data_IF_815181224733
#
_entry.id   IF_815181224733
#
_cell.length_a   1.000
_cell.length_b   1.000
_cell.length_c   1.000
_cell.angle_alpha   90.00
_cell.angle_beta   90.00
_cell.angle_gamma   90.00
#
_symmetry.space_group_name_H-M   'P 1'
#
loop_
_entity.id
_entity.type
_entity.pdbx_description
1 polymer ?
#
# COMPACT_ATOMS: atom_id res chain seq x y z
N UNK A 1 -13.74 39.65 24.03
CA UNK A 1 -14.13 39.08 22.80
C UNK A 1 -13.20 38.69 21.64
N UNK A 2 -12.44 39.11 21.18
CA UNK A 2 -11.03 39.32 20.33
C UNK A 2 -10.12 38.28 21.39
N UNK A 3 -9.42 38.02 22.40
CA UNK A 3 -8.66 37.43 23.09
C UNK A 3 -9.01 35.81 23.28
N UNK A 4 -10.35 35.53 23.09
CA UNK A 4 -10.95 34.04 23.49
C UNK A 4 -10.91 33.50 21.77
N UNK A 5 -11.06 34.02 21.20
CA UNK A 5 -10.34 34.02 18.95
C UNK A 5 -9.42 33.26 19.21
N UNK A 6 -8.32 33.88 19.63
CA UNK A 6 -6.89 33.79 19.41
C UNK A 6 -6.38 32.91 20.32
N UNK A 7 -6.98 32.75 21.34
CA UNK A 7 -6.90 31.51 22.16
C UNK A 7 -7.02 29.97 21.53
N UNK A 8 -8.29 29.87 21.07
CA UNK A 8 -8.87 29.34 20.23
C UNK A 8 -7.67 28.75 19.09
N UNK A 9 -7.76 29.92 18.17
CA UNK A 9 -6.72 30.09 17.09
C UNK A 9 -5.21 29.14 17.14
N UNK A 10 -4.49 29.40 18.66
CA UNK A 10 -3.45 29.27 19.04
C UNK A 10 -3.07 27.20 19.52
N UNK A 11 -4.53 26.93 20.06
CA UNK A 11 -4.41 25.15 20.99
C UNK A 11 -5.08 24.47 19.75
N UNK A 12 -5.95 25.31 18.44
CA UNK A 12 -6.04 24.38 17.31
C UNK A 12 -5.10 24.47 16.53
N UNK A 13 -4.02 25.07 16.06
CA UNK A 13 -2.61 25.16 16.00
C UNK A 13 -1.86 24.05 16.36
N UNK A 14 -1.59 24.19 17.96
CA UNK A 14 -0.84 23.12 18.29
C UNK A 14 -1.34 21.72 18.52
N UNK A 15 -2.41 21.67 18.49
CA UNK A 15 -3.29 20.49 18.37
C UNK A 15 -2.78 20.02 16.56
N UNK A 16 -3.11 20.85 15.59
CA UNK A 16 -2.84 20.43 14.84
C UNK A 16 -1.24 19.88 13.81
N UNK A 17 -0.27 20.69 14.87
CA UNK A 17 1.21 20.35 14.72
C UNK A 17 1.28 19.08 15.31
N UNK A 18 0.80 18.37 16.79
CA UNK A 18 0.78 17.31 17.45
C UNK A 18 0.32 16.15 16.67
N UNK A 19 -0.75 16.54 16.06
CA UNK A 19 -1.39 15.45 15.02
C UNK A 19 -0.92 15.35 13.77
N UNK A 20 -0.20 16.35 13.17
CA UNK A 20 0.97 15.77 11.98
C UNK A 20 1.84 15.37 12.41
N UNK A 21 2.80 15.34 13.46
CA UNK A 21 4.16 14.85 14.07
C UNK A 21 3.74 13.45 14.55
N UNK A 22 2.27 12.99 15.49
CA UNK A 22 1.87 11.82 15.33
C UNK A 22 1.80 11.14 14.21
N UNK A 23 1.45 11.19 13.22
CA UNK A 23 0.97 10.74 12.10
C UNK A 23 2.31 10.51 10.91
N UNK A 24 3.10 11.82 11.40
CA UNK A 24 4.59 11.14 10.70
C UNK A 24 5.50 10.24 11.58
N UNK A 25 5.24 10.17 12.64
CA UNK A 25 5.95 9.16 13.30
C UNK A 25 5.36 8.11 13.42
N UNK A 26 3.97 7.56 12.68
CA UNK A 26 3.45 6.62 12.67
C UNK A 26 3.78 5.69 11.43
N UNK A 27 3.96 6.38 10.20
CA UNK A 27 4.13 6.32 9.17
C UNK A 27 5.60 6.02 8.67
N UNK A 28 6.42 6.60 9.17
CA UNK A 28 8.04 6.02 9.22
C UNK A 28 8.03 4.62 10.41
N UNK A 29 7.09 4.85 11.59
CA UNK A 29 7.59 3.12 11.74
C UNK A 29 7.01 2.07 11.39
N UNK A 30 5.93 2.45 10.43
CA UNK A 30 5.46 1.43 9.38
C UNK A 30 6.71 1.38 8.19
N UNK A 31 7.59 2.57 7.58
CA UNK A 31 7.94 2.81 6.74
C UNK A 31 9.27 1.11 7.04
N UNK A 32 10.06 1.96 8.52
CA UNK A 32 11.28 1.23 8.83
C UNK A 32 10.76 -0.68 9.00
N UNK A 33 9.32 -0.83 9.56
CA UNK A 33 8.71 -2.01 9.52
C UNK A 33 8.71 -3.06 7.98
N UNK A 34 8.11 -2.16 7.05
CA UNK A 34 8.19 -2.39 5.31
C UNK A 34 9.71 -2.41 5.01
N UNK A 35 10.79 -2.12 5.51
CA UNK A 35 12.33 -2.36 5.30
C UNK A 35 12.98 -3.12 5.80
N UNK A 36 12.92 -3.64 7.38
CA UNK A 36 13.12 -4.73 8.29
C UNK A 36 12.90 -5.61 8.08
N UNK A 37 11.46 -6.41 7.60
CA UNK A 37 11.20 -7.53 7.72
C UNK A 37 10.95 -7.97 6.12
N UNK A 38 11.30 -7.52 5.20
CA UNK A 38 11.87 -8.40 4.08
C UNK A 38 13.11 -9.13 4.27
N UNK A 39 14.55 -8.21 4.66
CA UNK A 39 15.13 -8.27 5.21
C UNK A 39 15.88 -9.27 6.18
N UNK A 40 14.61 -9.75 7.63
CA UNK A 40 15.14 -10.64 7.93
C UNK A 40 14.33 -12.09 7.24
N UNK A 41 13.80 -12.06 6.10
CA UNK A 41 12.62 -13.11 5.58
C UNK A 41 13.02 -13.34 4.23
N UNK A 42 14.37 -12.42 3.85
CA UNK A 42 14.54 -13.07 2.59
C UNK A 42 15.25 -14.37 2.72
N UNK A 43 16.44 -14.13 3.62
CA UNK A 43 17.85 -14.93 3.57
C UNK A 43 17.28 -16.82 3.95
N UNK A 44 16.04 -16.54 5.03
CA UNK A 44 15.37 -17.72 5.45
C UNK A 44 14.97 -18.34 4.67
N UNK A 45 13.74 -17.36 3.84
CA UNK A 45 13.44 -18.08 2.29
C UNK A 45 13.78 -18.63 1.53
N UNK A 46 14.81 -18.00 0.91
CA UNK A 46 16.02 -18.29 0.05
C UNK A 46 16.43 -19.56 0.32
N UNK A 47 16.86 -19.66 1.37
CA UNK A 47 17.32 -20.79 2.55
C UNK A 47 16.76 -22.05 2.24
N UNK A 48 15.29 -22.20 2.46
CA UNK A 48 14.32 -22.96 2.61
C UNK A 48 13.57 -23.17 1.62
N UNK A 49 13.81 -22.67 0.91
CA UNK A 49 12.79 -22.50 -0.48
C UNK A 49 13.26 -22.84 -1.73
N UNK A 50 14.87 -22.51 -1.99
CA UNK A 50 15.80 -22.11 -2.90
C UNK A 50 15.37 -21.09 -3.05
N UNK A 51 16.17 -20.43 -4.75
CA UNK A 51 16.21 -19.44 -5.38
C UNK A 51 15.40 -19.65 -6.26
N UNK A 52 15.36 -20.32 -7.11
CA UNK A 52 14.13 -20.57 -7.85
C UNK A 52 12.49 -20.56 -7.57
N UNK A 53 12.14 -21.56 -6.46
CA UNK A 53 10.76 -21.28 -6.39
C UNK A 53 10.53 -20.20 -5.44
N UNK A 54 11.47 -19.52 -4.59
CA UNK A 54 11.07 -18.06 -3.70
C UNK A 54 10.88 -16.74 -5.57
N UNK A 55 11.43 -17.20 -6.09
CA UNK A 55 11.55 -16.14 -7.80
C UNK A 55 10.18 -16.51 -7.69
N UNK A 56 9.64 -17.62 -8.15
CA UNK A 56 8.27 -17.42 -8.88
C UNK A 56 7.39 -16.74 -7.74
N UNK A 57 7.64 -17.35 -6.37
CA UNK A 57 6.45 -16.63 -5.71
C UNK A 57 6.53 -14.72 -6.28
N UNK A 58 7.84 -14.19 -6.04
CA UNK A 58 7.87 -13.30 -6.36
C UNK A 58 7.30 -12.54 -7.67
N UNK A 59 7.90 -13.15 -8.81
CA UNK A 59 6.90 -13.20 -10.58
C UNK A 59 5.54 -12.95 -10.20
N UNK A 60 5.00 -14.32 -9.61
CA UNK A 60 3.73 -14.10 -9.08
C UNK A 60 2.85 -12.69 -8.80
N UNK A 61 3.87 -12.94 -7.20
CA UNK A 61 2.96 -11.25 -6.37
C UNK A 61 3.24 -9.93 -7.85
N UNK A 62 4.38 -10.06 -8.78
CA UNK A 62 4.35 -8.99 -9.32
C UNK A 62 3.42 -8.89 -10.38
N UNK A 63 3.11 -9.86 -10.79
CA UNK A 63 1.66 -10.14 -12.26
C UNK A 63 0.54 -9.75 -11.41
N UNK A 64 0.39 -10.00 -10.02
CA UNK A 64 -0.93 -10.12 -9.19
C UNK A 64 -1.16 -8.35 -8.95
N UNK A 65 -0.11 -7.47 -8.85
CA UNK A 65 0.03 -6.47 -8.01
C UNK A 65 -0.37 -5.46 -9.09
N UNK A 66 -0.45 -6.04 -10.68
CA UNK A 66 -0.82 -4.94 -11.87
C UNK A 66 -2.59 -5.18 -11.49
N UNK A 67 -2.53 -6.50 -11.57
CA UNK A 67 -4.17 -6.77 -10.94
C UNK A 67 -4.87 -5.83 -9.87
N UNK A 68 -3.99 -5.82 -8.77
CA UNK A 68 -4.43 -5.34 -7.87
C UNK A 68 -4.73 -3.35 -7.67
N UNK A 69 -3.87 -2.91 -8.53
CA UNK A 69 -3.74 -1.68 -9.30
C UNK A 69 -5.24 -1.01 -9.62
N UNK A 70 -5.95 -2.06 -10.70
CA UNK A 70 -6.92 -2.52 -11.38
C UNK A 70 -8.07 -2.06 -9.82
N UNK A 71 -8.21 -2.68 -9.24
CA UNK A 71 -9.11 -2.88 -8.27
C UNK A 71 -9.13 -1.55 -7.19
N UNK A 72 -7.67 -1.04 -7.07
CA UNK A 72 -7.72 0.29 -6.48
C UNK A 72 -8.54 1.45 -7.16
N UNK A 73 -7.89 1.29 -8.29
CA UNK A 73 -9.02 2.13 -9.59
C UNK A 73 -8.41 4.14 -9.32
N UNK A 74 -7.50 4.25 -8.46
CA UNK A 74 -6.92 5.46 -7.94
C UNK A 74 -7.66 6.30 -6.85
N UNK A 75 -8.41 5.37 -6.25
CA UNK A 75 -9.12 5.44 -5.06
C UNK A 75 -8.50 5.71 -3.86
N UNK A 76 -7.65 5.70 -3.83
CA UNK A 76 -6.66 5.27 -2.51
C UNK A 76 -6.30 7.44 -2.49
N UNK A 77 -6.07 7.98 -3.64
CA UNK A 77 -5.68 9.03 -3.77
C UNK A 77 -6.80 10.07 -3.93
N UNK A 78 -7.93 9.93 -4.53
CA UNK A 78 -9.48 10.56 -4.56
C UNK A 78 -10.04 10.86 -3.56
N UNK A 79 -10.22 9.21 -2.63
CA UNK A 79 -11.27 9.22 -1.80
C UNK A 79 -10.55 9.69 -0.46
N UNK A 80 -9.13 9.79 -0.51
CA UNK A 80 -8.43 10.58 0.85
C UNK A 80 -8.67 11.66 0.48
N UNK A 81 -8.83 12.46 -0.48
CA UNK A 81 -8.86 13.78 -0.81
C UNK A 81 -10.08 14.04 -0.66
N UNK A 82 -11.31 13.36 -0.97
CA UNK A 82 -12.87 13.95 -0.72
C UNK A 82 -13.41 13.15 0.92
N UNK A 83 -12.73 12.68 1.92
CA UNK A 83 -12.91 12.75 2.93
C UNK A 83 -12.06 13.73 3.68
N UNK A 84 -10.83 13.75 3.50
CA UNK A 84 -10.10 15.21 3.91
C UNK A 84 -10.87 16.36 3.65
N UNK A 85 -11.83 16.52 2.75
CA UNK A 85 -12.59 17.57 2.47
C UNK A 85 -14.07 17.78 3.37
N UNK A 86 -14.64 16.49 3.48
CA UNK A 86 -15.65 16.43 4.10
C UNK A 86 -15.76 15.66 5.24
N UNK A 87 -14.99 16.22 6.03
CA UNK A 87 -14.64 15.22 7.34
C UNK A 87 -15.37 15.73 8.62
N UNK A 88 -16.10 16.92 8.22
CA UNK A 88 -16.80 17.04 9.38
C UNK A 88 -18.52 16.33 8.99
N UNK A 89 -18.75 16.51 7.49
CA UNK A 89 -19.94 16.06 6.85
C UNK A 89 -20.14 14.11 6.89
N UNK A 90 -20.78 13.96 8.06
CA UNK A 90 -21.51 12.48 7.97
C UNK A 90 -21.90 11.42 6.85
N UNK A 91 -22.76 12.76 6.41
CA UNK A 91 -23.52 12.13 5.04
C UNK A 91 -22.81 11.96 3.73
N UNK A 92 -21.75 12.53 3.66
CA UNK A 92 -21.02 12.95 2.89
C UNK A 92 -19.79 11.68 2.83
N UNK A 93 -19.15 11.62 4.09
CA UNK A 93 -18.48 10.35 4.31
C UNK A 93 -18.81 8.93 3.84
N UNK A 94 -20.17 9.03 4.41
CA UNK A 94 -21.35 7.19 4.22
C UNK A 94 -21.39 7.55 2.71
N UNK A 95 -21.56 8.29 1.77
CA UNK A 95 -21.51 8.21 0.22
C UNK A 95 -20.36 7.94 -0.39
N UNK A 96 -19.03 8.56 0.07
CA UNK A 96 -17.45 8.57 -0.44
C UNK A 96 -17.72 7.06 -0.12
N UNK A 97 -17.18 6.58 1.22
CA UNK A 97 -17.17 5.33 1.26
C UNK A 97 -17.64 4.30 1.00
N UNK A 98 -19.23 4.26 0.74
CA UNK A 98 -20.26 3.40 0.21
C UNK A 98 -19.84 3.34 -1.48
N UNK A 99 -19.48 4.43 -2.15
CA UNK A 99 -19.38 4.27 -3.64
C UNK A 99 -17.97 3.39 -3.93
N UNK A 100 -16.57 3.76 -2.66
CA UNK A 100 -15.62 3.30 -2.96
C UNK A 100 -15.83 1.79 -2.73
N UNK A 101 -16.17 1.43 -1.95
CA UNK A 101 -16.39 0.02 -1.96
C UNK A 101 -17.43 -0.68 -2.89
N UNK A 102 -18.30 -0.16 -3.32
CA UNK A 102 -19.32 -0.70 -4.36
C UNK A 102 -18.11 -0.50 -5.69
N UNK A 103 -17.31 0.53 -5.94
CA UNK A 103 -16.59 0.19 -6.76
C UNK A 103 -15.48 -0.96 -7.08
N UNK A 104 -14.94 -0.90 -5.86
CA UNK A 104 -13.80 -1.63 -5.79
C UNK A 104 -14.47 -3.11 -5.79
N UNK A 105 -15.38 -3.95 -5.15
CA UNK A 105 -15.99 -5.36 -5.45
C UNK A 105 -16.33 -5.05 -6.35
N UNK A 106 -16.87 -4.49 -6.96
CA UNK A 106 -17.14 -4.61 -8.86
C UNK A 106 -16.26 -5.13 -9.78
N UNK A 107 -14.91 -4.40 -9.21
CA UNK A 107 -13.44 -4.34 -9.75
C UNK A 107 -13.18 -5.56 -9.48
N UNK A 108 -13.15 -5.89 -8.18
CA UNK A 108 -12.51 -7.44 -7.87
C UNK A 108 -13.06 -8.50 -8.55
N UNK A 109 -14.26 -8.28 -8.68
CA UNK A 109 -15.17 -9.65 -9.39
C UNK A 109 -13.91 -9.61 -11.05
N UNK A 110 -14.26 -8.74 -11.45
CA UNK A 110 -14.03 -8.57 -13.02
C UNK A 110 -12.80 -8.97 -12.92
N UNK A 111 -11.78 -8.24 -12.14
CA UNK A 111 -10.21 -9.22 -12.06
C UNK A 111 -9.94 -10.56 -11.58
N UNK A 112 -10.96 -11.07 -10.24
CA UNK A 112 -10.75 -12.80 -11.18
C UNK A 112 -11.21 -13.02 -11.77
N UNK A 113 -12.46 -12.52 -12.88
CA UNK A 113 -12.76 -13.39 -13.82
C UNK A 113 -11.57 -12.96 -14.96
N UNK A 114 -10.73 -12.03 -14.68
CA UNK A 114 -9.57 -11.88 -15.73
C UNK A 114 -8.15 -13.03 -15.26
N UNK A 115 -8.58 -13.08 -14.50
CA UNK A 115 -7.44 -14.30 -13.98
C UNK A 115 -7.22 -15.41 -14.60
N UNK A 116 -8.58 -16.27 -14.53
CA UNK A 116 -9.05 -16.97 -15.89
C UNK A 116 -8.80 -17.53 -17.20
N UNK A 117 -8.69 -15.80 -17.73
CA UNK A 117 -7.93 -16.04 -18.87
C UNK A 117 -6.40 -15.93 -18.62
N UNK A 118 -5.71 -15.32 -17.87
CA UNK A 118 -4.48 -15.60 -17.53
C UNK A 118 -3.71 -16.75 -17.63
N UNK A 119 -4.60 -18.28 -16.92
CA UNK A 119 -4.53 -19.33 -16.56
C UNK A 119 -4.62 -20.05 -18.29
N UNK A 120 -4.67 -19.34 -19.34
CA UNK A 120 -4.41 -19.75 -20.61
C UNK A 120 -2.80 -20.01 -21.06
N UNK A 121 -2.33 -19.31 -20.42
CA UNK A 121 -0.75 -19.16 -20.52
C UNK A 121 0.13 -20.26 -20.19
N UNK A 122 0.28 -21.42 -20.49
CA UNK A 122 0.95 -22.26 -19.98
C UNK A 122 2.22 -22.35 -18.82
N UNK A 123 3.01 -21.34 -19.27
CA UNK A 123 4.13 -21.04 -17.82
C UNK A 123 3.46 -21.02 -16.70
N UNK A 124 1.96 -19.81 -16.47
CA UNK A 124 1.66 -19.14 -15.50
C UNK A 124 0.65 -20.85 -15.03
N UNK A 125 0.00 -21.48 -16.00
CA UNK A 125 -0.85 -22.34 -15.75
C UNK A 125 -0.02 -23.80 -14.50
N UNK A 126 1.24 -23.83 -14.81
CA UNK A 126 2.03 -24.65 -13.70
C UNK A 126 1.84 -24.00 -12.59
N UNK A 127 1.96 -22.83 -12.06
CA UNK A 127 2.08 -22.35 -10.79
C UNK A 127 0.21 -21.97 -10.19
N UNK A 128 -0.78 -22.67 -11.18
CA UNK A 128 -1.94 -21.73 -11.06
C UNK A 128 -2.30 -21.61 -9.28
N UNK A 129 -2.18 -22.33 -8.74
CA UNK A 129 -2.65 -22.29 -7.24
C UNK A 129 -1.96 -21.19 -6.47
N UNK A 130 -0.43 -20.66 -6.97
CA UNK A 130 0.60 -19.26 -6.28
C UNK A 130 -0.17 -18.22 -7.07
N UNK A 131 -1.06 -18.43 -8.47
CA UNK A 131 -1.50 -17.23 -8.30
C UNK A 131 -2.38 -17.05 -7.90
N UNK A 132 -3.31 -18.03 -7.69
CA UNK A 132 -4.68 -17.85 -6.64
C UNK A 132 -4.59 -17.28 -5.34
N UNK A 133 -3.55 -18.17 -4.50
CA UNK A 133 -3.05 -17.47 -3.26
C UNK A 133 -2.68 -16.28 -3.77
N UNK A 134 -2.20 -15.26 -4.41
CA UNK A 134 -1.36 -14.16 -4.61
C UNK A 134 -2.56 -13.15 -4.92
N UNK A 135 -3.52 -13.27 -4.84
CA UNK A 135 -4.91 -12.77 -5.35
C UNK A 135 -5.31 -12.06 -4.21
N UNK A 136 -4.50 -12.31 -2.92
CA UNK A 136 -4.79 -11.76 -1.49
C UNK A 136 -4.10 -10.01 -1.61
N UNK A 137 -3.52 -9.80 -2.12
CA UNK A 137 -3.28 -8.19 -2.70
C UNK A 137 -4.60 -7.89 -3.17
N UNK A 138 -5.16 -8.52 -4.38
CA UNK A 138 -6.39 -7.82 -5.09
C UNK A 138 -7.38 -7.72 -3.65
N UNK A 139 -7.83 -8.84 -3.06
CA UNK A 139 -8.57 -8.94 -1.98
C UNK A 139 -7.89 -7.68 -1.00
N UNK A 140 -7.12 -7.33 -0.36
CA UNK A 140 -6.72 -5.93 0.25
C UNK A 140 -6.50 -4.62 -0.05
N UNK A 141 -6.39 -4.61 -1.34
CA UNK A 141 -6.77 -3.31 -2.10
C UNK A 141 -8.21 -2.85 -1.99
N UNK A 142 -9.23 -4.25 -2.25
CA UNK A 142 -9.93 -4.28 -2.10
C UNK A 142 -10.86 -3.73 -0.32
N UNK A 143 -11.09 -4.42 0.40
CA UNK A 143 -11.06 -4.60 2.39
C UNK A 143 -10.18 -3.16 2.93
N UNK A 144 -9.22 -3.22 2.54
CA UNK A 144 -8.50 -2.41 3.44
C UNK A 144 -8.51 -1.05 3.29
N UNK A 145 -9.45 -0.27 4.29
CA UNK A 145 -9.95 1.15 4.12
C UNK A 145 -8.58 2.38 4.13
N UNK A 146 -7.13 2.31 3.31
CA UNK A 146 -6.21 3.12 3.84
C UNK A 146 -6.63 4.67 3.45
N UNK A 147 -7.39 4.85 2.63
CA UNK A 147 -7.12 6.00 1.95
C UNK A 147 -8.75 6.79 3.02
N UNK A 148 -9.13 6.16 3.59
CA UNK A 148 -10.05 6.50 4.72
C UNK A 148 -9.22 7.45 6.58
N UNK A 149 -8.58 6.13 6.64
CA UNK A 149 -7.72 6.88 7.90
C UNK A 149 -6.68 7.73 7.00
N UNK A 150 -6.19 7.64 6.04
CA UNK A 150 -5.43 8.65 5.56
C UNK A 150 -6.03 9.96 5.72
N UNK A 151 -7.63 9.92 5.28
CA UNK A 151 -8.42 11.11 4.86
C UNK A 151 -9.04 11.88 6.40
N UNK A 152 -9.05 10.74 7.27
CA UNK A 152 -9.64 11.54 8.10
C UNK A 152 -8.06 11.63 9.42
N UNK A 153 -7.25 11.54 9.12
CA UNK A 153 -5.64 12.28 9.45
C UNK A 153 -5.54 11.18 11.07
N UNK A 154 -6.10 9.76 10.80
CA UNK A 154 -5.52 8.67 11.77
C UNK A 154 -4.84 7.57 11.65
N UNK A 155 -3.34 8.09 10.85
CA UNK A 155 -2.56 7.10 10.32
C UNK A 155 -2.06 5.62 11.42
N UNK A 156 -2.18 5.88 12.42
CA UNK A 156 -1.96 5.15 13.61
C UNK A 156 -2.55 3.64 13.30
N UNK A 157 -4.34 3.50 12.63
CA UNK A 157 -4.31 2.65 12.30
C UNK A 157 -3.64 1.48 10.96
N UNK A 158 -3.34 2.69 10.22
CA UNK A 158 -2.86 1.80 9.20
C UNK A 158 -1.21 1.11 9.67
N UNK A 159 -0.57 2.12 10.37
CA UNK A 159 1.08 1.07 11.01
C UNK A 159 0.43 0.79 12.19
N UNK A 160 -0.64 0.34 12.43
CA UNK A 160 -0.79 -1.03 13.82
C UNK A 160 -1.16 -1.72 13.44
N UNK A 161 -2.49 -2.04 11.86
CA UNK A 161 -2.65 -3.22 11.51
C UNK A 161 -1.74 -3.49 10.51
N UNK A 162 -1.06 -2.89 9.51
CA UNK A 162 0.44 -3.37 8.95
C UNK A 162 1.57 -3.96 9.73
N UNK A 163 1.73 -3.53 11.01
CA UNK A 163 2.74 -4.49 12.41
C UNK A 163 2.52 -5.48 12.28
N UNK A 164 0.46 -5.30 12.91
CA UNK A 164 0.45 -6.69 13.46
C UNK A 164 0.61 -7.97 12.17
N UNK A 165 -0.20 -7.54 10.91
CA UNK A 165 -0.16 -8.27 10.30
C UNK A 165 0.97 -8.77 9.89
N UNK A 166 2.33 -8.28 9.46
CA UNK A 166 3.55 -8.38 9.47
C UNK A 166 4.39 -9.49 10.59
N UNK A 167 3.64 -9.18 11.71
CA UNK A 167 4.46 -9.99 12.99
C UNK A 167 4.19 -11.23 12.80
N UNK A 168 2.29 -11.29 12.26
CA UNK A 168 2.08 -12.36 12.34
C UNK A 168 2.51 -12.96 11.25
N UNK A 169 2.66 -12.58 10.13
CA UNK A 169 3.54 -12.94 8.78
C UNK A 169 4.82 -14.04 8.97
N UNK A 170 5.73 -12.96 10.16
CA UNK A 170 6.90 -13.69 10.21
C UNK A 170 6.71 -14.58 11.18
N UNK A 171 6.03 -14.63 11.73
CA UNK A 171 5.94 -15.84 12.86
C UNK A 171 5.28 -17.29 12.22
N UNK A 172 4.55 -17.07 11.51
CA UNK A 172 3.87 -18.14 11.03
C UNK A 172 5.00 -18.58 9.60
N UNK A 173 5.52 -17.59 8.91
CA UNK A 173 6.76 -18.17 8.18
C UNK A 173 7.39 -19.01 9.08
N UNK A 174 8.44 -18.81 9.92
CA UNK A 174 9.56 -19.24 10.94
C UNK A 174 8.74 -20.85 10.80
N UNK A 175 7.62 -20.21 11.14
CA UNK A 175 6.82 -21.97 12.01
C UNK A 175 6.08 -23.01 11.13
N UNK A 176 5.53 -22.58 9.64
CA UNK A 176 4.79 -23.21 8.86
C UNK A 176 5.80 -23.53 7.71
N UNK A 177 6.92 -23.04 7.32
CA UNK A 177 7.77 -22.95 5.63
C UNK A 177 9.34 -23.30 6.53
N UNK A 178 9.09 -24.63 6.56
CA UNK A 178 10.27 -25.12 7.02
C UNK A 178 11.11 -26.25 5.63
N UNK A 179 10.19 -26.46 3.91
CA UNK A 179 11.21 -27.05 3.20
C UNK A 179 10.67 -26.44 2.26
N UNK A 180 10.86 -26.92 1.00
CA UNK A 180 10.93 -26.09 -0.41
C UNK A 180 8.84 -26.56 -0.83
N UNK A 181 8.12 -27.90 -0.45
CA UNK A 181 6.96 -28.23 -0.69
C UNK A 181 6.46 -26.75 -0.13
N UNK A 182 6.79 -26.54 0.83
CA UNK A 182 5.66 -25.06 1.58
C UNK A 182 5.70 -23.92 0.67
N UNK A 183 6.46 -23.50 -0.29
CA UNK A 183 6.47 -22.37 -1.08
C UNK A 183 4.67 -21.72 -0.97
N UNK A 184 3.84 -22.46 -1.39
CA UNK A 184 2.60 -22.25 -1.15
C UNK A 184 2.01 -21.25 0.02
N UNK A 185 2.55 -21.81 1.02
CA UNK A 185 2.38 -20.87 2.62
C UNK A 185 2.75 -20.14 2.22
N UNK A 186 3.29 -19.38 1.44
CA UNK A 186 4.01 -17.81 1.55
C UNK A 186 2.98 -16.95 1.49
N UNK A 187 2.70 -17.10 0.32
CA UNK A 187 1.12 -16.05 -0.01
C UNK A 187 -0.02 -16.79 0.77
N UNK A 188 0.16 -17.38 1.23
CA UNK A 188 -1.51 -18.18 1.89
C UNK A 188 -1.36 -17.37 3.15
N UNK A 189 -0.29 -17.40 4.03
CA UNK A 189 0.19 -16.69 4.77
C UNK A 189 0.07 -15.08 5.21
N UNK A 190 0.74 -14.56 4.19
CA UNK A 190 0.43 -13.36 3.60
C UNK A 190 -0.81 -12.81 3.39
N UNK A 191 -1.63 -13.57 3.05
CA UNK A 191 -3.37 -13.42 2.52
C UNK A 191 -4.34 -13.56 3.62
N UNK A 192 -3.92 -14.60 4.35
CA UNK A 192 -4.39 -14.63 6.14
C UNK A 192 -4.33 -13.53 6.53
N UNK A 193 -3.13 -12.92 7.19
CA UNK A 193 -2.83 -11.36 7.65
C UNK A 193 -3.61 -10.01 6.91
N UNK A 194 -3.73 -10.29 5.87
CA UNK A 194 -4.03 -9.36 5.41
C UNK A 194 -5.74 -8.81 5.46
N UNK A 195 -6.51 -10.23 5.18
CA UNK A 195 -7.43 -10.42 5.38
C UNK A 195 -8.35 -9.83 6.55
N UNK A 196 -7.48 -10.77 8.24
CA UNK A 196 -7.91 -10.45 9.13
C UNK A 196 -7.82 -9.01 9.57
N UNK A 197 -6.81 -8.43 9.17
CA UNK A 197 -6.24 -6.96 9.29
C UNK A 197 -6.94 -6.23 8.81
N UNK A 198 -7.96 -6.61 7.33
CA UNK A 198 -9.20 -5.59 6.70
C UNK A 198 -10.05 -6.07 7.54
N UNK A 199 -10.16 -6.74 7.41
CA UNK A 199 -11.61 -7.09 8.56
C UNK A 199 -11.82 -6.48 9.76
N UNK A 200 -10.88 -6.26 10.95
CA UNK A 200 -10.37 -5.62 12.21
C UNK A 200 -10.46 -3.98 11.31
N UNK A 201 -10.45 -3.53 10.53
CA UNK A 201 -10.22 -2.14 9.91
C UNK A 201 -11.70 -1.92 9.39
N UNK A 202 -12.30 -2.83 8.93
CA UNK A 202 -14.00 -2.61 8.18
C UNK A 202 -14.85 -2.28 9.71
N UNK A 203 -14.37 -3.21 10.56
CA UNK A 203 -15.19 -3.37 12.06
C UNK A 203 -15.29 -2.31 12.55
N UNK A 204 -13.81 -1.75 12.69
CA UNK A 204 -13.69 -0.50 13.31
C UNK A 204 -14.29 1.14 12.80
N UNK A 205 -14.09 0.54 10.97
CA UNK A 205 -14.93 1.50 10.32
C UNK A 205 -16.51 1.76 10.72
N UNK A 206 -16.87 0.65 10.54
CA UNK A 206 -18.78 0.37 11.59
C UNK A 206 -18.87 1.00 12.66
N UNK A 207 -17.71 0.30 13.24
CA UNK A 207 -18.43 0.83 15.33
C UNK A 207 -18.07 1.70 15.54
N UNK A 208 -16.60 1.94 15.24
CA UNK A 208 -16.04 3.20 16.00
C UNK A 208 -16.25 4.20 15.32
N UNK A 209 -16.28 4.54 13.66
CA UNK A 209 -16.61 5.78 12.99
C UNK A 209 -18.01 5.56 12.48
N UNK A 210 -19.04 5.10 13.18
CA UNK A 210 -20.27 4.73 12.51
C UNK A 210 -20.45 4.86 11.32
N UNK A 211 -19.59 4.08 10.10
CA UNK A 211 -20.04 4.67 8.75
C UNK A 211 -21.02 3.75 8.75
N UNK A 212 -22.06 4.34 7.78
CA UNK A 212 -23.44 3.42 7.38
C UNK A 212 -23.04 3.35 6.12
N UNK A 213 -23.30 1.99 5.62
CA UNK A 213 -23.30 1.69 3.86
C UNK A 213 -24.43 1.82 3.28
N UNK A 214 -24.32 2.23 2.26
CA UNK A 214 -25.91 2.70 1.63
C UNK A 214 -25.34 2.49 0.10
N UNK A 215 -26.30 1.54 -0.98
CA UNK A 215 -26.72 1.89 -1.75
C UNK A 215 -26.64 3.61 -2.55
N UNK A 216 -25.52 3.46 -3.43
CA UNK A 216 -25.46 4.65 -4.25
C UNK A 216 -25.97 4.70 -5.80
N UNK A 217 -26.79 5.52 -6.25
CA UNK A 217 -26.82 6.40 -7.48
C UNK A 217 -26.05 5.99 -8.71
N UNK A 218 -26.49 5.67 -9.78
CA UNK A 218 -25.09 5.50 -10.51
C UNK A 218 -24.50 6.62 -11.07
N UNK A 219 -25.10 7.42 -10.83
CA UNK A 219 -24.68 9.04 -11.42
C UNK A 219 -23.86 9.66 -10.32
N UNK A 220 -24.04 9.03 -9.13
CA UNK A 220 -22.53 9.60 -8.12
C UNK A 220 -21.86 8.44 -8.39
N UNK A 221 -22.13 7.44 -8.33
CA UNK A 221 -21.00 6.17 -8.37
C UNK A 221 -20.41 7.30 -9.58
N UNK A 222 -20.75 7.66 -10.97
CA UNK A 222 -19.74 7.45 -11.62
C UNK A 222 -19.32 9.11 -11.68
N UNK A 223 -20.14 9.95 -10.90
CA UNK A 223 -18.96 11.02 -10.17
C UNK A 223 -17.99 11.03 -9.56
N UNK A 224 -17.89 9.86 -8.63
CA UNK A 224 -16.70 9.76 -7.50
C UNK A 224 -15.58 8.98 -8.84
N UNK A 225 -15.77 7.77 -9.91
CA UNK A 225 -15.48 7.27 -10.22
C UNK A 225 -14.44 7.96 -11.15
N UNK A 226 -14.86 8.86 -11.95
CA UNK A 226 -14.52 10.09 -13.04
C UNK A 226 -12.72 10.61 -12.84
N UNK A 227 -12.76 11.09 -11.46
CA UNK A 227 -11.36 11.62 -10.91
C UNK A 227 -10.96 10.96 -10.54
N UNK A 228 -11.41 9.27 -10.09
CA UNK A 228 -10.44 8.27 -9.56
C UNK A 228 -9.80 7.75 -11.04
N UNK A 229 -10.59 7.21 -12.39
CA UNK A 229 -9.94 7.54 -13.35
C UNK A 229 -8.53 8.11 -14.15
N UNK A 230 -9.19 9.57 -13.72
CA UNK A 230 -7.26 9.99 -13.82
C UNK A 230 -6.35 9.67 -13.30
N UNK A 231 -6.40 9.79 -11.51
CA UNK A 231 -5.43 8.92 -10.81
C UNK A 231 -4.97 7.66 -10.75
N UNK A 232 -5.69 6.58 -11.61
CA UNK A 232 -5.39 5.55 -12.24
C UNK A 232 -4.25 5.18 -13.05
N UNK A 233 -3.93 6.68 -14.00
CA UNK A 233 -2.64 6.70 -14.84
C UNK A 233 -1.46 6.95 -14.10
N UNK A 234 -1.40 7.59 -13.40
CA UNK A 234 -0.83 7.90 -11.76
C UNK A 234 -0.10 6.41 -11.17
N UNK A 235 -0.94 5.96 -11.03
CA UNK A 235 -1.03 4.45 -10.13
C UNK A 235 -0.30 3.34 -11.07
N UNK A 236 -0.77 3.45 -12.54
CA UNK A 236 -0.46 2.81 -13.45
C UNK A 236 1.36 2.97 -13.65
N UNK A 237 1.61 4.23 -14.09
CA UNK A 237 2.97 4.64 -14.18
C UNK A 237 3.71 4.18 -13.40
N UNK A 238 3.42 4.34 -11.76
CA UNK A 238 4.31 3.60 -10.26
C UNK A 238 4.82 2.40 -10.47
N UNK A 239 3.59 1.30 -10.60
CA UNK A 239 3.58 -0.21 -10.47
C UNK A 239 4.42 -0.61 -11.77
N UNK A 240 4.24 0.19 -13.10
CA UNK A 240 5.46 0.04 -14.31
C UNK A 240 6.73 -0.13 -13.84
N UNK A 241 7.05 0.85 -13.05
CA UNK A 241 8.20 1.37 -12.83
C UNK A 241 8.99 0.33 -11.75
N UNK A 242 8.09 0.00 -10.83
CA UNK A 242 8.35 -0.76 -9.20
C UNK A 242 8.68 -2.21 -9.65
N UNK A 243 7.28 -2.59 -10.71
CA UNK A 243 6.94 -4.12 -11.08
C UNK A 243 7.42 -4.83 -12.43
N UNK A 244 7.50 -3.79 -13.53
CA UNK A 244 7.84 -4.65 -14.55
C UNK A 244 9.42 -5.05 -14.78
N UNK A 245 10.64 -4.65 -14.46
CA UNK A 245 11.82 -5.33 -14.37
C UNK A 245 11.87 -6.64 -13.40
N UNK A 246 11.42 -6.64 -12.67
CA UNK A 246 10.84 -8.33 -12.15
C UNK A 246 10.15 -9.20 -13.02
N UNK A 247 9.22 -8.79 -13.81
CA UNK A 247 8.53 -9.47 -15.37
C UNK A 247 9.30 -9.87 -15.87
N UNK A 248 10.65 -8.93 -16.77
CA UNK A 248 11.21 -8.82 -17.86
C UNK A 248 12.12 -10.18 -17.34
N UNK A 249 12.72 -9.85 -16.00
CA UNK A 249 13.62 -10.67 -15.47
C UNK A 249 13.52 -12.00 -15.57
N UNK A 250 12.24 -12.19 -14.88
CA UNK A 250 11.80 -13.85 -14.98
C UNK A 250 11.47 -14.31 -15.83
N UNK A 251 10.66 -13.54 -17.28
CA UNK A 251 10.35 -13.92 -18.81
C UNK A 251 11.92 -14.29 -19.20
N UNK A 252 12.94 -13.64 -19.08
CA UNK A 252 13.83 -13.44 -19.86
C UNK A 252 15.36 -14.39 -19.40
N UNK A 253 15.50 -14.12 -17.73
CA UNK A 253 16.74 -15.01 -17.64
C UNK A 253 16.48 -15.84 -16.43
N UNK A 254 14.68 -16.01 -16.09
CA UNK A 254 14.42 -17.05 -15.17
C UNK A 254 14.32 -17.06 -13.89
N UNK A 255 13.55 -17.54 -13.34
CA UNK A 255 13.09 -17.45 -11.65
C UNK A 255 14.34 -17.18 -10.86
N UNK A 256 15.40 -17.45 -10.76
CA UNK A 256 16.69 -17.36 -10.11
C UNK A 256 16.95 -16.16 -9.92
N UNK A 257 17.15 -15.48 -11.17
CA UNK A 257 17.62 -14.35 -10.83
C UNK A 257 16.74 -13.11 -10.50
N UNK A 258 15.15 -13.23 -10.74
CA UNK A 258 13.77 -12.56 -10.33
C UNK A 258 14.67 -12.63 -8.48
N UNK A 259 14.86 -13.67 -7.78
CA UNK A 259 15.05 -13.72 -6.40
C UNK A 259 16.52 -12.61 -6.26
N UNK A 260 17.21 -12.72 -6.59
CA UNK A 260 18.44 -11.61 -6.93
C UNK A 260 18.37 -10.51 -6.88
N UNK A 261 17.16 -10.26 -8.30
CA UNK A 261 17.16 -8.72 -7.95
C UNK A 261 15.45 -8.20 -7.56
N UNK A 262 14.68 -9.15 -6.79
CA UNK A 262 14.41 -8.48 -5.31
C UNK A 262 15.14 -8.34 -4.05
N UNK A 263 15.94 -8.90 -3.90
CA UNK A 263 17.09 -8.47 -2.93
C UNK A 263 17.70 -7.29 -2.98
N UNK A 264 18.18 -7.40 -4.51
CA UNK A 264 18.67 -6.16 -4.64
C UNK A 264 18.00 -4.72 -4.34
N UNK A 265 16.43 -5.13 -5.05
CA UNK A 265 15.89 -3.86 -4.50
C UNK A 265 15.47 -3.55 -3.55
N UNK A 266 15.61 -4.37 -2.63
CA UNK A 266 15.17 -4.31 -1.09
C UNK A 266 16.01 -3.71 -0.35
N UNK A 267 16.91 -3.81 -0.60
CA UNK A 267 18.45 -3.06 -0.33
C UNK A 267 18.60 -1.51 -0.79
N UNK A 268 18.28 -0.97 -2.33
CA UNK A 268 18.01 -0.29 -2.88
C UNK A 268 16.65 0.99 -2.57
N UNK A 269 15.82 -0.13 -1.86
CA UNK A 269 14.68 0.99 -1.30
C UNK A 269 14.93 1.07 0.00
N UNK A 270 15.80 0.15 0.67
CA UNK A 270 16.27 0.88 2.39
C UNK A 270 16.55 2.26 2.18
N UNK A 271 17.84 2.48 1.00
CA UNK A 271 18.99 3.66 0.73
C UNK A 271 18.07 4.75 0.51
N UNK A 272 16.93 4.34 -0.30
CA UNK A 272 16.53 5.57 -1.07
C UNK A 272 15.40 5.68 -0.10
N UNK A 273 14.39 5.30 0.75
CA UNK A 273 14.06 5.45 1.90
C UNK A 273 14.44 6.94 3.21
N UNK A 274 16.16 6.01 3.67
CA UNK A 274 16.67 7.31 4.06
C UNK A 274 16.90 8.23 3.73
N UNK A 275 17.14 9.12 2.56
CA UNK A 275 17.13 9.80 1.40
C UNK A 275 15.98 10.61 1.14
N UNK A 276 14.71 9.73 0.74
CA UNK A 276 13.44 10.64 1.08
C UNK A 276 12.95 10.77 2.00
N UNK A 277 13.36 10.58 3.57
CA UNK A 277 12.73 10.75 4.51
C UNK A 277 13.57 12.26 5.11
N UNK A 278 14.83 12.05 4.32
CA UNK A 278 15.75 13.14 5.18
C UNK A 278 15.00 14.38 3.85
N UNK A 279 14.73 14.27 2.63
CA UNK A 279 14.05 15.24 2.04
C UNK A 279 13.02 15.53 2.47
N UNK A 280 11.82 14.95 2.72
CA UNK A 280 10.86 15.28 3.33
C UNK A 280 10.81 16.18 4.84
N UNK A 281 11.76 15.74 5.21
CA UNK A 281 12.23 16.61 6.46
C UNK A 281 12.70 18.07 6.38
N UNK A 282 13.32 18.26 5.04
CA UNK A 282 14.55 19.76 4.94
C UNK A 282 13.09 20.47 3.94
N UNK A 283 12.38 19.94 3.28
CA UNK A 283 11.83 20.52 2.09
C UNK A 283 10.68 21.25 2.45
N UNK A 284 10.53 21.25 3.64
CA UNK A 284 9.41 22.48 4.44
C UNK A 284 10.07 23.40 5.31
N UNK A 285 11.09 23.04 5.48
CA UNK A 285 12.72 23.97 6.33
C UNK A 285 12.99 25.01 5.30
N UNK A 286 12.74 24.47 4.68
CA UNK A 286 13.47 25.31 3.29
C UNK A 286 12.28 26.44 2.47
N UNK A 287 11.25 25.97 2.47
CA UNK A 287 10.37 26.71 1.80
C UNK A 287 9.74 28.16 3.30
N UNK A 288 9.87 27.49 4.58
CA UNK A 288 10.21 29.02 5.23
C UNK A 288 11.06 29.97 5.55
N UNK A 289 12.21 29.40 5.17
CA UNK A 289 13.61 30.15 5.55
C UNK A 289 13.66 30.87 3.58
N UNK A 290 13.85 30.45 2.44
CA UNK A 290 13.81 30.80 1.85
C UNK A 290 15.81 31.70 1.02
N UNK A 291 16.57 30.54 1.63
CA UNK A 291 17.84 30.57 1.78
C UNK A 291 18.35 29.63 0.32
N UNK A 292 17.66 30.13 -0.86
CA UNK A 292 17.92 29.23 -2.30
C UNK A 292 19.21 28.93 -2.18
N UNK A 293 20.55 29.19 -1.59
CA UNK A 293 21.91 28.80 -2.15
C UNK A 293 21.74 27.44 -1.38
N UNK A 294 21.59 27.13 -0.09
CA UNK A 294 21.44 26.11 0.67
C UNK A 294 20.56 24.62 0.29
N UNK A 295 19.26 25.09 -0.79
CA UNK A 295 18.56 24.29 -1.52
C UNK A 295 18.99 23.91 -2.87
N UNK A 296 20.00 24.80 -3.18
CA UNK A 296 20.65 24.42 -4.85
C UNK A 296 21.41 23.32 -4.41
N UNK A 297 22.54 23.74 -3.12
CA UNK A 297 23.73 22.53 -3.01
C UNK A 297 22.42 21.47 -2.70
N UNK A 298 21.49 21.42 -1.64
CA UNK A 298 20.57 20.34 -0.82
C UNK A 298 20.24 19.18 -2.57
N UNK A 299 19.77 20.24 -3.17
CA UNK A 299 19.30 19.28 -4.65
C UNK A 299 20.04 18.81 -5.40
N UNK A 300 21.15 19.41 -5.45
CA UNK A 300 22.23 19.14 -6.53
C UNK A 300 22.64 17.68 -5.58
N UNK A 301 23.34 17.81 -4.02
CA UNK A 301 23.76 16.80 -3.51
C UNK A 301 22.53 15.28 -3.64
N UNK A 302 20.90 15.35 -3.27
CA UNK A 302 19.91 14.92 -3.58
C UNK A 302 20.03 14.16 -4.86
N UNK A 303 20.12 15.06 -5.95
CA UNK A 303 20.22 14.21 -7.54
C UNK A 303 21.35 13.42 -8.07
N UNK A 304 22.77 14.20 -7.37
CA UNK A 304 23.73 13.27 -7.47
C UNK A 304 24.36 11.78 -6.96
N UNK A 305 23.23 12.09 -5.58
CA UNK A 305 23.90 10.63 -4.97
C UNK A 305 22.83 9.39 -5.28
N UNK A 306 20.68 10.24 -5.57
CA UNK A 306 19.99 9.40 -5.99
C UNK A 306 20.21 8.78 -7.20
#
# INVERSE_FOLDING_TARGET
MMLICKVKNISDYIYRYKTLIENFGYLTLLQICNLLIPLVTYPYLINTLGKNLYGVIIYSQAIVSYLAIFVNWGFNISATKYISINREDSKKINEIVSVVYIVKTLLLIIVFGFLFLIFLFPEIREYKLLYIFSMWQCIYECLFPIWFFQGIEKMKYIAIFSFIGRVVFILLIFIWVTTPQDYLLVPLINGIGAIITSLIAIYILIYKFKIKFRWQSLATIFYHTKDSTKLLLTSITGIVKDRTNTIVIGSVLGMGEVAYYDFVEKIVNVLSTIFYTISNVVFPYYNKNANKIFARKLLIYTTVIG
#
